data_IF_411379649430
#
_entry.id   IF_411379649430
#
_cell.length_a   1.000
_cell.length_b   1.000
_cell.length_c   1.000
_cell.angle_alpha   90.00
_cell.angle_beta   90.00
_cell.angle_gamma   90.00
#
_symmetry.space_group_name_H-M   'P 1'
#
loop_
_entity.id
_entity.type
_entity.pdbx_description
1 polymer ?
#
# COMPACT_ATOMS: atom_id res chain seq x y z
N UNK A 1 -2.44 -13.77 7.12
CA UNK A 1 -1.84 -14.99 7.90
C UNK A 1 -2.25 -13.81 9.41
N UNK A 2 -2.11 -15.02 10.31
CA UNK A 2 -3.08 -14.69 11.97
C UNK A 2 -2.33 -14.02 12.27
N UNK A 3 -2.43 -12.87 13.79
CA UNK A 3 -1.59 -12.85 14.40
C UNK A 3 -0.91 -13.92 15.47
N UNK A 4 -1.30 -15.15 15.71
CA UNK A 4 -1.04 -16.22 16.23
C UNK A 4 0.45 -17.14 15.32
N UNK A 5 0.48 -16.55 13.91
CA UNK A 5 1.71 -17.15 13.06
C UNK A 5 2.59 -17.06 13.51
N UNK A 6 3.13 -15.22 13.66
CA UNK A 6 4.14 -15.02 14.39
C UNK A 6 4.43 -14.96 15.57
N UNK A 7 6.25 -15.42 15.81
CA UNK A 7 6.85 -16.10 16.83
C UNK A 7 7.07 -15.12 17.60
N UNK A 8 7.81 -13.52 16.91
CA UNK A 8 8.11 -12.77 17.58
C UNK A 8 7.28 -11.61 18.09
N UNK A 9 7.40 -11.24 19.61
CA UNK A 9 6.02 -10.39 19.79
C UNK A 9 6.48 -9.14 19.28
N UNK A 10 7.42 -8.12 18.79
CA UNK A 10 7.30 -6.76 18.28
C UNK A 10 6.56 -7.21 16.81
N UNK A 11 7.24 -8.65 16.14
CA UNK A 11 6.56 -8.27 14.88
C UNK A 11 5.60 -8.31 14.44
N UNK A 12 4.93 -9.34 15.22
CA UNK A 12 3.48 -9.79 15.59
C UNK A 12 2.74 -8.46 15.58
N UNK A 13 3.10 -7.58 16.69
CA UNK A 13 1.62 -6.86 17.07
C UNK A 13 2.34 -5.26 16.19
N UNK A 14 3.72 -5.05 15.34
CA UNK A 14 3.68 -4.11 13.83
C UNK A 14 2.95 -4.96 12.65
N UNK A 15 2.86 -6.44 12.67
CA UNK A 15 2.23 -6.62 11.19
C UNK A 15 0.88 -6.66 11.19
N UNK A 16 0.40 -7.07 12.76
CA UNK A 16 -0.93 -7.09 13.00
C UNK A 16 -1.31 -5.08 12.21
N UNK A 17 -0.51 -4.67 13.04
CA UNK A 17 -1.23 -2.94 12.60
C UNK A 17 -1.41 -2.81 10.95
N UNK A 18 -0.05 -2.90 10.58
CA UNK A 18 -0.10 -2.95 9.27
C UNK A 18 -1.23 -3.45 8.35
N UNK A 19 -1.76 -4.68 8.81
CA UNK A 19 -2.57 -5.30 7.66
C UNK A 19 -3.94 -4.69 8.23
N UNK A 20 -4.22 -4.65 9.52
CA UNK A 20 -5.49 -3.43 10.02
C UNK A 20 -5.72 -2.42 9.37
N UNK A 21 -4.82 -1.48 9.28
CA UNK A 21 -4.78 -0.47 8.78
C UNK A 21 -5.18 -0.50 7.15
N UNK A 22 -4.19 -1.20 6.46
CA UNK A 22 -4.78 -1.84 4.75
C UNK A 22 -6.07 -2.75 4.86
N UNK A 23 -6.51 -3.34 5.80
CA UNK A 23 -7.52 -4.11 5.50
C UNK A 23 -8.51 -2.75 6.01
N UNK A 24 -9.11 -1.94 6.46
CA UNK A 24 -10.10 -0.77 6.93
C UNK A 24 -10.24 -0.02 5.09
N UNK A 25 -8.98 0.28 4.86
CA UNK A 25 -8.66 0.86 3.94
C UNK A 25 -9.42 0.17 2.36
N UNK A 26 -8.89 -1.10 2.44
CA UNK A 26 -9.65 -1.99 1.54
C UNK A 26 -11.25 -2.48 1.45
N UNK A 27 -11.27 -2.34 2.60
CA UNK A 27 -13.12 -2.73 2.59
C UNK A 27 -13.84 -1.38 2.28
N UNK A 28 -13.05 0.24 2.75
CA UNK A 28 -13.90 1.20 1.88
C UNK A 28 -13.65 0.69 0.47
N UNK A 29 -11.74 0.69 -0.34
CA UNK A 29 -12.17 0.80 -2.14
C UNK A 29 -13.16 0.07 -2.37
N UNK A 30 -13.34 -1.32 -1.89
CA UNK A 30 -14.79 -2.24 -2.34
C UNK A 30 -15.73 -1.50 -2.12
N UNK A 31 -16.14 -0.91 -1.64
CA UNK A 31 -17.73 -0.92 -1.20
C UNK A 31 -17.89 0.41 -2.12
N UNK A 32 -16.93 1.94 -1.70
CA UNK A 32 -17.03 3.44 -1.57
C UNK A 32 -18.28 3.31 -3.10
N UNK A 33 -17.68 2.66 -4.31
CA UNK A 33 -19.13 2.97 -5.07
C UNK A 33 -20.36 2.51 -4.82
N UNK A 34 -20.81 1.55 -4.08
CA UNK A 34 -22.02 1.13 -3.68
C UNK A 34 -22.66 2.07 -2.48
N UNK A 35 -21.91 2.25 -1.48
CA UNK A 35 -22.18 3.14 -0.64
C UNK A 35 -22.87 4.59 -1.43
N UNK A 36 -22.40 4.99 -2.05
CA UNK A 36 -22.79 6.52 -2.93
C UNK A 36 -23.53 6.47 -3.68
N UNK A 37 -24.27 4.80 -4.50
CA UNK A 37 -25.22 4.84 -5.26
C UNK A 37 -26.34 4.16 -4.10
N UNK A 38 -26.44 3.74 -3.15
CA UNK A 38 -27.12 3.57 -1.83
C UNK A 38 -27.62 4.93 -1.34
N UNK A 39 -26.79 6.02 -1.17
CA UNK A 39 -27.10 7.48 -1.21
C UNK A 39 -27.86 8.14 -1.49
N UNK A 40 -29.19 8.16 -1.82
CA UNK A 40 -30.23 8.75 -2.86
C UNK A 40 -30.70 10.51 -2.10
N UNK A 41 -30.71 11.45 -2.78
CA UNK A 41 -30.92 12.51 -2.50
C UNK A 41 -32.75 12.63 -3.12
N UNK A 42 -32.86 13.70 -2.21
CA UNK A 42 -34.30 14.30 -2.23
C UNK A 42 -34.63 15.09 -3.54
N UNK A 43 -35.98 15.73 -3.88
CA UNK A 43 -36.05 16.68 -4.93
C UNK A 43 -35.83 17.70 -4.28
N UNK A 44 -36.10 18.35 -2.79
CA UNK A 44 -35.75 19.10 -1.90
C UNK A 44 -34.33 19.78 -1.92
N UNK A 45 -33.54 18.31 -1.44
CA UNK A 45 -32.09 18.17 -1.18
C UNK A 45 -31.17 19.05 -2.35
N UNK A 46 -31.89 18.05 -3.74
CA UNK A 46 -31.11 18.61 -4.72
C UNK A 46 -31.67 19.91 -5.32
N UNK A 47 -32.64 20.77 -4.90
CA UNK A 47 -32.74 22.26 -5.88
C UNK A 47 -31.98 22.53 -4.80
N UNK A 48 -32.45 22.61 -3.14
CA UNK A 48 -31.10 23.15 -2.74
C UNK A 48 -29.62 23.26 -3.12
N UNK A 49 -29.09 22.31 -3.27
CA UNK A 49 -27.73 22.58 -3.85
C UNK A 49 -27.78 22.56 -5.46
N UNK A 50 -28.71 22.72 -6.06
CA UNK A 50 -28.47 23.69 -7.39
C UNK A 50 -28.06 22.50 -8.26
N UNK A 51 -28.15 21.02 -8.05
CA UNK A 51 -28.07 19.60 -8.61
C UNK A 51 -28.88 19.52 -9.63
N UNK A 52 -28.37 19.32 -11.13
CA UNK A 52 -28.60 18.59 -11.93
C UNK A 52 -30.44 17.66 -12.02
N UNK A 53 -31.48 17.32 -12.42
CA UNK A 53 -32.26 16.76 -12.05
C UNK A 53 -31.78 14.82 -12.18
N UNK A 54 -31.34 15.14 -13.49
CA UNK A 54 -30.12 13.37 -13.53
C UNK A 54 -29.44 13.19 -11.88
N UNK A 55 -29.02 14.21 -11.50
CA UNK A 55 -28.03 13.69 -10.11
C UNK A 55 -28.96 13.34 -8.65
N UNK A 56 -28.78 12.07 -8.92
CA UNK A 56 -30.19 11.29 -7.63
C UNK A 56 -29.61 10.69 -6.43
N UNK A 57 -28.24 10.19 -6.56
CA UNK A 57 -27.42 9.64 -5.36
C UNK A 57 -26.28 10.62 -5.95
N UNK A 58 -25.46 10.11 -4.27
CA UNK A 58 -23.68 10.60 -4.42
C UNK A 58 -22.87 10.05 -5.69
N UNK A 59 -23.26 8.88 -6.01
CA UNK A 59 -22.13 8.28 -7.19
C UNK A 59 -22.83 9.31 -8.45
N UNK A 60 -23.91 9.84 -8.54
CA UNK A 60 -23.81 9.88 -9.95
C UNK A 60 -23.08 11.66 -9.63
N UNK A 61 -23.49 12.24 -8.37
CA UNK A 61 -22.86 13.43 -7.94
C UNK A 61 -21.30 13.60 -8.14
N UNK A 62 -20.42 12.56 -7.77
CA UNK A 62 -19.10 12.38 -8.03
C UNK A 62 -18.73 12.01 -9.25
N UNK A 63 -19.43 11.20 -10.01
CA UNK A 63 -19.04 10.70 -11.45
C UNK A 63 -19.21 12.06 -12.74
N UNK A 64 -19.93 12.96 -12.05
CA UNK A 64 -20.49 14.58 -12.81
C UNK A 64 -18.72 15.20 -12.46
N UNK A 65 -18.29 14.55 -11.74
CA UNK A 65 -16.54 15.40 -11.27
C UNK A 65 -15.41 15.05 -11.81
N UNK A 66 -15.84 13.25 -12.41
CA UNK A 66 -14.75 12.37 -13.13
C UNK A 66 -14.73 11.80 -11.31
N UNK A 67 -14.67 11.69 -10.89
CA UNK A 67 -13.98 10.48 -9.41
C UNK A 67 -13.55 9.43 -9.97
N UNK A 68 -12.49 9.01 -9.87
CA UNK A 68 -11.96 7.41 -10.32
C UNK A 68 -11.60 6.87 -8.79
N UNK A 69 -12.92 5.94 -8.97
CA UNK A 69 -12.97 5.17 -7.52
C UNK A 69 -11.54 3.85 -7.78
N UNK A 70 -10.72 3.87 -8.70
CA UNK A 70 -9.76 3.52 -8.82
C UNK A 70 -8.48 3.94 -7.89
N UNK A 71 -8.65 4.95 -8.04
CA UNK A 71 -7.81 6.03 -6.89
C UNK A 71 -7.58 5.41 -5.37
N UNK A 72 -8.93 4.67 -4.86
CA UNK A 72 -9.18 4.11 -3.43
C UNK A 72 -7.98 2.91 -3.78
N UNK A 73 -7.78 2.12 -4.58
CA UNK A 73 -6.67 0.77 -4.33
C UNK A 73 -5.45 1.54 -4.41
N UNK A 74 -5.01 2.54 -5.32
CA UNK A 74 -3.82 3.56 -5.14
C UNK A 74 -3.73 3.76 -3.62
N UNK A 75 -4.65 4.39 -3.05
CA UNK A 75 -4.35 4.91 -1.64
C UNK A 75 -3.96 3.45 -1.00
N UNK A 76 -4.90 2.37 -0.70
CA UNK A 76 -4.58 1.28 -0.14
C UNK A 76 -2.77 0.89 -0.34
N UNK A 77 -1.77 1.26 -1.73
CA UNK A 77 -1.10 1.08 -2.06
C UNK A 77 0.18 1.92 -1.36
N UNK A 78 -0.87 3.30 -1.16
CA UNK A 78 0.41 4.17 -0.55
C UNK A 78 0.58 4.38 1.31
N UNK A 79 -0.80 3.61 1.69
CA UNK A 79 -0.92 3.50 3.11
C UNK A 79 -0.10 1.96 3.14
N UNK A 80 0.06 0.79 2.58
CA UNK A 80 0.86 -0.20 2.99
C UNK A 80 1.89 -0.02 2.77
N UNK A 81 2.88 0.84 1.67
CA UNK A 81 3.79 0.55 1.58
C UNK A 81 4.25 1.62 2.72
N UNK A 82 3.87 3.17 3.36
CA UNK A 82 4.11 4.01 4.59
C UNK A 82 3.85 2.83 5.95
N UNK A 83 3.06 2.20 5.90
CA UNK A 83 3.33 1.45 7.25
C UNK A 83 4.48 0.64 7.30
N UNK A 84 4.64 -0.35 5.93
CA UNK A 84 5.59 -0.95 6.03
C UNK A 84 7.36 -0.24 5.70
N UNK A 85 7.16 0.92 5.79
CA UNK A 85 8.01 1.71 6.02
C UNK A 85 8.19 2.09 7.34
N UNK A 86 7.15 2.70 8.28
CA UNK A 86 7.48 2.57 9.93
C UNK A 86 8.01 1.15 10.46
N UNK A 87 7.41 0.07 9.73
CA UNK A 87 7.75 -0.81 10.97
C UNK A 87 9.76 -1.12 10.59
N UNK A 88 10.41 -1.06 8.99
CA UNK A 88 11.31 -1.13 8.76
C UNK A 88 12.20 -0.38 10.07
N UNK A 89 11.60 0.89 9.84
CA UNK A 89 12.39 2.17 11.50
C UNK A 89 12.24 1.59 12.41
N UNK A 90 11.46 0.92 12.50
CA UNK A 90 11.09 0.71 14.04
C UNK A 90 11.53 -0.93 14.17
N UNK A 91 11.98 -2.13 13.14
CA UNK A 91 13.10 -2.43 13.24
C UNK A 91 14.19 -2.37 13.50
N UNK A 92 14.81 -1.54 12.43
CA UNK A 92 16.40 -1.34 12.36
C UNK A 92 17.05 -0.54 14.25
N UNK A 93 15.58 -0.13 14.78
CA UNK A 93 15.75 0.36 16.00
C UNK A 93 16.14 -0.48 16.76
N UNK A 94 15.38 -1.31 16.95
CA UNK A 94 14.98 -2.24 18.17
C UNK A 94 16.25 -3.44 17.57
N UNK A 95 16.96 -3.71 16.38
CA UNK A 95 18.11 -4.67 16.28
C UNK A 95 19.36 -3.95 16.03
N UNK A 96 20.64 -3.63 17.49
CA UNK A 96 21.68 -3.29 17.84
C UNK A 96 22.57 -3.56 16.07
N UNK A 97 22.10 -4.88 16.01
CA UNK A 97 23.18 -5.22 14.75
C UNK A 97 23.26 -4.80 13.43
N UNK A 98 21.53 -4.51 13.17
CA UNK A 98 21.45 -3.69 12.00
C UNK A 98 21.83 -2.52 12.01
N UNK A 99 22.33 -1.78 10.80
CA UNK A 99 23.35 -0.77 10.59
C UNK A 99 22.20 0.42 10.33
N UNK A 100 23.09 1.61 11.21
CA UNK A 100 21.67 2.82 11.40
C UNK A 100 21.99 3.73 10.20
N UNK A 101 20.90 3.75 9.69
CA UNK A 101 20.42 4.41 8.10
C UNK A 101 19.82 5.76 8.32
N UNK A 102 20.48 6.91 7.64
CA UNK A 102 19.81 7.94 7.12
C UNK A 102 19.42 8.45 5.87
N UNK A 103 18.67 9.02 5.68
CA UNK A 103 18.38 9.99 3.89
C UNK A 103 17.22 8.88 3.12
N UNK A 104 15.93 8.84 3.84
CA UNK A 104 15.14 8.23 3.20
C UNK A 104 15.24 6.98 2.84
N UNK A 105 15.92 6.04 3.49
CA UNK A 105 16.42 5.04 3.47
C UNK A 105 15.58 3.79 3.51
N UNK A 106 14.62 4.06 4.30
CA UNK A 106 13.21 2.72 4.49
C UNK A 106 12.15 3.48 3.35
N UNK A 107 12.37 4.58 2.67
CA UNK A 107 11.42 4.86 1.39
C UNK A 107 11.89 3.89 0.36
N UNK A 108 13.21 3.40 0.11
CA UNK A 108 13.90 2.72 -1.03
C UNK A 108 13.69 1.00 -0.41
N UNK A 109 12.52 0.76 -0.88
CA UNK A 109 12.68 -0.96 -0.38
C UNK A 109 13.70 -1.65 -0.56
N UNK A 110 14.14 -1.74 -2.36
CA UNK A 110 15.31 -2.50 -2.04
C UNK A 110 16.81 -2.46 -1.33
N UNK A 111 17.06 -1.39 -1.09
CA UNK A 111 18.43 -1.16 -0.16
C UNK A 111 17.79 -1.88 1.40
N UNK A 112 16.74 -1.63 1.95
CA UNK A 112 15.71 -2.49 3.32
C UNK A 112 16.52 -3.99 2.91
N UNK A 113 15.89 -4.05 1.99
CA UNK A 113 16.44 -5.82 2.06
C UNK A 113 17.60 -6.47 1.38
N UNK A 114 18.28 -5.34 0.84
CA UNK A 114 19.68 -5.30 0.43
C UNK A 114 20.70 -5.18 1.94
N UNK A 115 20.24 -4.54 2.41
CA UNK A 115 20.70 -4.76 3.96
C UNK A 115 20.54 -5.96 4.89
N UNK A 116 19.25 -6.25 4.80
CA UNK A 116 18.63 -7.45 5.61
C UNK A 116 19.33 -8.51 5.12
N UNK A 117 19.52 -8.68 4.10
CA UNK A 117 20.26 -10.11 3.23
C UNK A 117 21.61 -9.87 3.82
N UNK A 118 22.44 -8.65 3.89
CA UNK A 118 24.25 -8.80 4.70
C UNK A 118 24.35 -9.42 5.83
N UNK A 119 22.68 -9.25 6.64
CA UNK A 119 22.92 -10.44 7.99
C UNK A 119 22.81 -11.62 7.90
N UNK A 120 22.57 -12.45 7.02
CA UNK A 120 22.43 -13.63 6.45
C UNK A 120 20.92 -13.85 6.49
N UNK A 121 19.89 -13.33 6.12
CA UNK A 121 18.57 -13.05 6.42
C UNK A 121 18.25 -13.80 4.73
N UNK A 122 18.03 -15.32 4.53
CA UNK A 122 18.45 -15.10 2.92
C UNK A 122 16.49 -15.32 2.80
N UNK A 123 16.04 -14.49 1.28
CA UNK A 123 15.09 -14.04 0.89
C UNK A 123 14.79 -14.90 -0.87
N UNK A 124 16.02 -15.52 -0.94
CA UNK A 124 15.91 -16.28 -2.39
C UNK A 124 14.94 -17.15 -2.56
N UNK A 125 13.91 -17.67 -1.90
CA UNK A 125 12.67 -18.45 -2.26
C UNK A 125 11.07 -17.01 -2.82
N UNK A 126 11.48 -15.73 -1.64
CA UNK A 126 10.83 -14.47 -1.89
C UNK A 126 11.30 -13.19 -3.16
N UNK A 127 11.70 -14.05 -4.06
CA UNK A 127 12.41 -12.47 -5.14
C UNK A 127 11.43 -12.09 -5.63
N UNK A 128 10.25 -13.03 -6.27
CA UNK A 128 9.03 -12.23 -6.79
C UNK A 128 7.98 -11.79 -5.92
N UNK A 129 8.04 -12.00 -4.93
CA UNK A 129 7.44 -11.11 -3.75
C UNK A 129 8.07 -9.63 -3.16
N UNK A 130 9.20 -10.11 -3.08
CA UNK A 130 9.99 -8.81 -3.19
C UNK A 130 10.06 -8.12 -4.40
N UNK A 131 10.26 -7.89 -5.78
CA UNK A 131 9.79 -7.40 -7.09
C UNK A 131 8.39 -6.86 -6.75
N UNK A 132 7.70 -7.72 -6.85
CA UNK A 132 5.86 -6.98 -7.10
C UNK A 132 5.56 -5.84 -5.51
N UNK A 133 6.71 -6.10 -3.98
CA UNK A 133 6.64 -4.81 -2.89
C UNK A 133 7.98 -3.64 -3.60
N UNK A 134 8.79 -4.08 -4.12
CA UNK A 134 9.95 -2.94 -4.97
C UNK A 134 8.71 -2.09 -6.04
N UNK A 135 8.37 -2.89 -6.71
CA UNK A 135 7.26 -2.14 -7.89
C UNK A 135 6.25 -1.24 -7.44
N UNK A 136 5.47 -1.47 -5.83
CA UNK A 136 4.38 -1.19 -4.92
C UNK A 136 5.02 0.28 -4.24
N UNK A 137 6.19 0.09 -3.83
CA UNK A 137 7.15 0.97 -3.58
C UNK A 137 6.65 2.58 -4.64
N UNK A 138 7.42 1.98 -6.18
CA UNK A 138 7.35 2.92 -6.91
C UNK A 138 5.85 3.59 -7.74
N UNK A 139 4.85 2.51 -7.50
CA UNK A 139 3.27 3.19 -7.67
C UNK A 139 3.34 4.35 -6.22
N UNK A 140 3.57 4.12 -5.11
CA UNK A 140 3.21 4.83 -3.97
C UNK A 140 4.21 6.41 -4.19
N UNK A 141 5.68 6.31 -5.12
CA UNK A 141 6.31 7.22 -5.19
C UNK A 141 5.57 7.92 -6.30
N UNK A 142 4.95 7.65 -7.53
CA UNK A 142 4.72 8.29 -8.36
C UNK A 142 2.88 8.76 -8.12
N UNK A 143 2.89 7.80 -7.50
CA UNK A 143 0.79 8.37 -5.94
C UNK A 143 0.97 9.44 -4.72
N UNK A 144 2.24 9.76 -4.59
CA UNK A 144 2.48 10.90 -3.80
C UNK A 144 2.79 11.94 -4.47
N UNK A 145 3.72 12.23 -5.12
CA UNK A 145 4.32 12.91 -6.35
C UNK A 145 3.81 13.18 -7.38
N UNK A 146 3.08 12.59 -8.42
CA UNK A 146 2.64 12.84 -9.62
C UNK A 146 1.84 12.74 -9.90
N UNK A 147 0.23 12.28 -8.94
CA UNK A 147 -1.07 12.22 -9.21
C UNK A 147 -1.08 10.49 -9.84
N UNK A 148 0.34 10.09 -9.70
CA UNK A 148 0.28 8.55 -10.53
C UNK A 148 0.46 8.81 -12.00
N UNK A 149 1.08 9.68 -12.58
CA UNK A 149 1.00 9.74 -13.84
C UNK A 149 2.56 8.80 -13.92
N UNK A 150 2.70 8.01 -15.14
CA UNK A 150 3.72 6.96 -14.85
C UNK A 150 5.02 8.09 -15.98
N UNK A 151 6.12 7.91 -15.17
CA UNK A 151 6.87 9.26 -15.20
C UNK A 151 8.61 8.09 -15.69
N UNK A 152 9.14 8.57 -16.89
CA UNK A 152 10.42 7.90 -17.37
C UNK A 152 11.29 6.97 -15.46
N UNK A 153 11.42 7.39 -14.83
CA UNK A 153 11.50 6.77 -13.36
C UNK A 153 10.89 5.95 -13.08
N UNK A 154 9.76 6.14 -13.35
CA UNK A 154 9.26 4.85 -12.95
C UNK A 154 8.94 3.66 -13.90
N UNK A 155 9.31 4.05 -15.33
CA UNK A 155 9.20 3.19 -16.29
C UNK A 155 10.32 2.57 -16.28
N UNK A 156 11.28 2.89 -15.98
CA UNK A 156 12.85 2.51 -15.89
C UNK A 156 13.22 1.39 -14.86
N UNK A 157 12.36 1.99 -13.33
CA UNK A 157 12.59 1.31 -12.02
C UNK A 157 11.42 -0.26 -11.93
N UNK A 158 10.54 -0.43 -12.96
CA UNK A 158 9.84 -1.21 -12.85
C UNK A 158 9.65 -2.15 -14.01
N UNK A 159 10.99 -1.82 -14.96
CA UNK A 159 10.86 -2.66 -16.38
C UNK A 159 10.10 -2.34 -16.99
N UNK A 160 9.44 -1.16 -17.34
CA UNK A 160 8.71 -0.64 -18.46
C UNK A 160 7.14 -0.92 -18.11
N UNK A 161 6.42 -0.83 -17.19
CA UNK A 161 5.13 -0.60 -16.40
C UNK A 161 4.42 0.29 -16.84
N UNK A 162 3.11 0.52 -17.26
CA UNK A 162 2.46 1.37 -17.79
C UNK A 162 3.09 2.35 -18.88
N UNK A 163 1.95 3.17 -19.45
CA UNK A 163 2.33 4.17 -20.22
C UNK A 163 2.77 5.68 -20.05
N UNK A 164 3.51 6.41 -20.34
CA UNK A 164 4.70 7.99 -20.21
C UNK A 164 3.75 8.46 -20.31
N UNK A 165 3.28 9.57 -19.23
CA UNK A 165 2.31 10.39 -19.46
C UNK A 165 0.67 9.61 -19.08
N UNK A 166 0.10 8.50 -18.48
CA UNK A 166 -1.08 8.45 -17.96
C UNK A 166 -0.87 7.82 -16.84
N UNK A 167 -1.81 7.97 -16.09
CA UNK A 167 -2.16 7.01 -15.31
C UNK A 167 -1.44 5.99 -14.78
N UNK A 168 -1.21 5.08 -14.20
CA UNK A 168 -1.20 3.97 -13.98
C UNK A 168 -2.34 3.11 -12.60
N UNK A 169 -2.68 3.11 -13.35
CA UNK A 169 -4.22 2.07 -12.98
C UNK A 169 -4.02 0.92 -11.94
N UNK A 170 -4.34 0.99 -10.25
CA UNK A 170 -4.03 -0.04 -9.45
C UNK A 170 -5.45 -0.45 -9.43
N UNK A 171 -5.50 -2.23 -9.62
CA UNK A 171 -6.57 -2.41 -9.15
C UNK A 171 -6.93 -3.59 -7.70
N UNK A 172 -7.85 -4.33 -7.29
CA UNK A 172 -7.91 -4.93 -6.67
C UNK A 172 -6.71 -5.93 -6.35
N UNK A 173 -6.60 -6.72 -7.45
CA UNK A 173 -5.28 -7.49 -7.46
C UNK A 173 -4.52 -6.94 -6.81
N UNK A 174 -3.76 -6.21 -7.69
CA UNK A 174 -2.46 -5.63 -7.22
C UNK A 174 -2.44 -5.33 -5.83
N UNK A 175 -3.59 -4.77 -5.15
CA UNK A 175 -3.31 -4.28 -3.79
C UNK A 175 -3.66 -5.84 -2.86
N UNK A 176 -4.31 -6.85 -3.44
CA UNK A 176 -4.58 -8.51 -2.87
C UNK A 176 -3.03 -8.95 -2.78
N UNK A 177 -2.45 -8.84 -3.86
CA UNK A 177 -1.18 -9.91 -4.00
C UNK A 177 0.02 -8.68 -3.10
N UNK A 178 -0.11 -7.90 -3.68
CA UNK A 178 0.72 -6.75 -2.77
C UNK A 178 0.70 -7.06 -1.00
N UNK A 179 -0.34 -7.25 -0.56
CA UNK A 179 -0.14 -7.08 0.84
C UNK A 179 -0.10 -8.82 0.99
N UNK A 180 -0.33 -9.89 0.31
CA UNK A 180 -0.03 -11.23 0.48
C UNK A 180 1.23 -11.34 0.20
N UNK A 181 2.47 -10.58 -0.35
CA UNK A 181 3.90 -10.59 -0.42
C UNK A 181 4.60 -9.70 0.58
N UNK A 182 4.21 -8.90 1.27
CA UNK A 182 4.22 -8.21 2.36
C UNK A 182 4.08 -9.32 3.74
N UNK A 183 3.03 -9.68 4.06
CA UNK A 183 2.62 -10.66 5.02
C UNK A 183 3.92 -12.31 4.60
N UNK A 184 4.46 -12.39 3.65
CA UNK A 184 5.24 -13.39 3.60
C UNK A 184 6.61 -12.79 4.13
N UNK A 185 7.14 -11.82 3.66
CA UNK A 185 8.65 -10.85 4.08
C UNK A 185 8.10 -10.84 5.29
N UNK A 186 7.11 -10.40 5.93
CA UNK A 186 7.35 -10.45 7.70
C UNK A 186 7.19 -11.51 8.20
N UNK A 187 6.68 -12.66 7.33
CA UNK A 187 6.81 -13.73 8.40
C UNK A 187 8.48 -14.58 8.23
N UNK A 188 9.28 -14.07 7.06
CA UNK A 188 10.36 -14.47 6.55
C UNK A 188 11.41 -13.49 7.73
N UNK A 189 10.97 -12.71 8.11
CA UNK A 189 11.80 -12.06 9.48
C UNK A 189 11.68 -12.13 10.66
N UNK A 190 9.89 -12.84 11.07
CA UNK A 190 9.95 -13.20 11.81
C UNK A 190 10.66 -14.64 12.62
N UNK A 191 10.93 -15.60 11.02
CA UNK A 191 11.52 -16.66 11.29
C UNK A 191 13.29 -16.66 11.50
N UNK A 192 13.39 -15.37 10.97
CA UNK A 192 15.21 -15.28 11.02
C UNK A 192 15.36 -14.61 12.02
N UNK A 193 14.77 -13.67 12.41
CA UNK A 193 15.19 -12.62 13.87
C UNK A 193 15.17 -13.24 14.73
N UNK A 194 16.17 -12.83 16.02
CA UNK A 194 15.60 -13.18 17.50
C UNK A 194 14.71 -12.49 18.15
N UNK A 195 13.39 -12.98 19.09
CA UNK A 195 12.47 -12.57 19.47
C UNK A 195 13.10 -11.49 20.21
N UNK A 196 12.39 -10.55 20.67
CA UNK A 196 12.41 -9.52 21.33
C UNK A 196 10.54 -8.77 21.78
N UNK A 197 10.79 -7.81 22.96
CA UNK A 197 9.95 -7.45 23.79
C UNK A 197 9.20 -6.35 22.72
N UNK A 198 7.76 -6.43 22.80
CA UNK A 198 6.71 -5.61 21.72
C UNK A 198 7.50 -3.84 22.46
#
# INVERSE_FOLDING_TARGET
>A
MQPSDFNNPFIRNVASKVRESNNLMFMLALRAEDIDKDFSFNESDRQTLGWPAHITNMYEYRMMWGVDYNRLYQICIISHCSELEYFFKALFDKYPHLPKQENNFYQKFGLVIKELKKTGIDFTSLQQDIDLVSIAFQVRHIGIHNMSIVDEYFQKNTKGLGTLGQPFIVDQKFVRDTSSAIDKILKRLDDALPPVSA
#
